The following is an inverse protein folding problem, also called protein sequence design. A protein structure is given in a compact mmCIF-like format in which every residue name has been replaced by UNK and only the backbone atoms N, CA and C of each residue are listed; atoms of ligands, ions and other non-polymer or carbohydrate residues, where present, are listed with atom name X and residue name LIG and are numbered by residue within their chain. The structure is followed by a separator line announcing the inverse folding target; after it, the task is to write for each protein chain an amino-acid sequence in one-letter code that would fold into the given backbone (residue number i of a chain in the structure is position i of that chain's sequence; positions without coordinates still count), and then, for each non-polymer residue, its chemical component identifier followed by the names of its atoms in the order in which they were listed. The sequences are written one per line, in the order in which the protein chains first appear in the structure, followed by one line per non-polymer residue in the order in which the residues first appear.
data_IF_539363318288
#
_entry.id   IF_539363318288
#
_cell.length_a   1.000
_cell.length_b   1.000
_cell.length_c   1.000
_cell.angle_alpha   90.00
_cell.angle_beta   90.00
_cell.angle_gamma   90.00
#
_symmetry.space_group_name_H-M   'P 1'
#
loop_
_entity.id
_entity.type
_entity.pdbx_description
1 polymer ?
#
# COMPACT_ATOMS: atom_id res chain seq x y z
N UNK A 1 5.04 -15.21 -3.95
CA UNK A 1 6.35 -14.78 -4.46
C UNK A 1 7.51 -15.53 -4.68
N UNK A 2 8.10 -15.99 -5.81
CA UNK A 2 9.17 -16.80 -5.34
C UNK A 2 10.21 -17.18 -4.65
N UNK A 3 10.53 -18.00 -4.46
CA UNK A 3 12.45 -17.76 -3.95
C UNK A 3 13.37 -16.78 -5.12
N UNK A 4 13.47 -17.14 -6.55
CA UNK A 4 14.29 -16.40 -7.07
C UNK A 4 13.92 -15.08 -6.81
N UNK A 5 13.17 -14.50 -6.78
CA UNK A 5 12.50 -12.85 -6.85
C UNK A 5 13.02 -12.61 -5.24
N UNK A 6 12.61 -13.12 -4.09
CA UNK A 6 13.20 -13.20 -2.49
C UNK A 6 14.65 -13.21 -2.82
N UNK A 7 15.40 -13.49 -4.19
CA UNK A 7 17.03 -14.01 -3.27
C UNK A 7 17.96 -12.75 -4.54
N UNK A 8 16.92 -12.68 -5.21
CA UNK A 8 17.16 -11.06 -6.10
C UNK A 8 17.27 -9.70 -5.57
N UNK A 9 16.41 -9.34 -4.67
CA UNK A 9 15.49 -8.56 -3.81
C UNK A 9 16.83 -8.38 -2.37
N UNK A 10 16.90 -9.60 -1.77
CA UNK A 10 17.96 -9.77 -0.60
C UNK A 10 19.56 -9.35 -0.61
N UNK A 11 20.08 -9.63 -1.62
CA UNK A 11 21.48 -9.41 -2.59
C UNK A 11 21.90 -8.24 -2.19
N UNK A 12 23.14 -7.63 -1.36
CA UNK A 12 23.38 -6.22 -1.30
C UNK A 12 23.82 -5.25 -1.99
N UNK A 13 24.52 -6.18 -3.32
CA UNK A 13 24.46 -5.28 -4.41
C UNK A 13 23.52 -5.32 -5.57
N UNK A 14 22.60 -6.17 -5.41
CA UNK A 14 20.81 -5.87 -6.21
C UNK A 14 20.31 -4.85 -5.60
N UNK A 15 20.47 -5.07 -4.28
CA UNK A 15 19.46 -3.91 -3.07
C UNK A 15 19.98 -1.94 -3.40
N UNK A 16 21.80 -2.22 -3.89
CA UNK A 16 22.42 -1.30 -4.31
C UNK A 16 21.42 -0.35 -5.74
N UNK A 17 21.96 -1.57 -6.76
CA UNK A 17 21.37 -1.16 -8.08
C UNK A 17 19.65 -1.15 -8.10
N UNK A 18 18.80 -1.74 -7.37
CA UNK A 18 17.50 -1.30 -6.96
C UNK A 18 17.07 0.41 -6.59
N UNK A 19 18.11 0.38 -5.35
CA UNK A 19 17.87 2.04 -5.09
C UNK A 19 18.21 2.87 -5.86
N UNK A 20 19.45 2.79 -6.66
CA UNK A 20 19.64 3.58 -7.23
C UNK A 20 18.59 4.10 -8.56
N UNK A 21 17.86 2.88 -9.16
CA UNK A 21 16.42 2.62 -9.89
C UNK A 21 15.41 3.04 -9.22
N UNK A 22 15.59 3.60 -8.38
CA UNK A 22 14.06 3.86 -7.44
C UNK A 22 12.96 2.92 -7.65
N UNK A 23 13.27 1.53 -7.90
CA UNK A 23 12.80 0.38 -7.60
C UNK A 23 12.92 -0.65 -6.11
N UNK A 24 13.54 -0.15 -4.96
CA UNK A 24 14.18 -0.50 -4.15
C UNK A 24 12.66 -0.18 -3.40
N UNK A 25 11.73 -1.36 -2.73
CA UNK A 25 10.98 -1.35 -1.66
C UNK A 25 11.77 -1.70 -0.76
N UNK A 26 12.16 -1.45 0.08
CA UNK A 26 12.55 -1.65 1.46
C UNK A 26 11.15 -2.76 2.84
N UNK A 27 11.99 -3.44 2.93
CA UNK A 27 11.38 -4.12 3.82
C UNK A 27 10.21 -3.50 5.08
N UNK A 28 9.24 -3.77 5.51
CA UNK A 28 8.72 -3.40 6.79
C UNK A 28 9.50 -4.08 7.85
N UNK A 29 9.73 -3.24 8.70
CA UNK A 29 10.11 -4.28 10.03
C UNK A 29 8.56 -4.79 10.57
N UNK A 30 9.42 -5.53 11.40
CA UNK A 30 8.02 -6.77 12.18
C UNK A 30 6.86 -5.52 13.27
N UNK A 31 7.60 -4.57 13.53
CA UNK A 31 6.90 -3.43 14.25
C UNK A 31 5.67 -2.94 13.61
N UNK A 32 6.07 -2.78 12.20
CA UNK A 32 5.40 -1.52 11.51
C UNK A 32 4.37 -2.59 11.15
N UNK A 33 4.52 -4.26 10.69
CA UNK A 33 3.50 -4.95 9.89
C UNK A 33 2.66 -4.77 11.22
N UNK A 34 2.67 -5.13 12.38
CA UNK A 34 2.12 -4.90 13.79
C UNK A 34 1.59 -4.28 14.15
N UNK A 35 1.62 -2.64 13.55
CA UNK A 35 1.01 -1.49 13.52
C UNK A 35 -0.04 -1.51 12.93
N UNK A 36 0.39 -2.12 11.54
CA UNK A 36 -0.78 -2.09 10.19
C UNK A 36 -1.81 -2.75 10.61
N UNK A 37 -1.90 -4.23 10.57
CA UNK A 37 -2.94 -4.91 11.29
C UNK A 37 -3.89 -3.95 12.56
N UNK A 38 -2.99 -3.63 13.91
CA UNK A 38 -3.75 -2.93 14.52
C UNK A 38 -4.64 -1.81 13.86
N UNK A 39 -4.24 -1.06 12.83
CA UNK A 39 -4.55 -0.09 12.13
C UNK A 39 -6.08 -0.45 11.29
N UNK A 40 -5.94 -1.47 10.86
CA UNK A 40 -7.11 -2.70 10.16
C UNK A 40 -8.40 -2.99 11.16
N UNK A 41 -7.91 -3.71 12.34
CA UNK A 41 -8.66 -3.71 12.98
C UNK A 41 -8.92 -2.79 14.71
N UNK A 42 -8.38 -2.00 14.47
CA UNK A 42 -9.08 -0.65 15.66
C UNK A 42 -8.46 -1.06 16.70
N UNK A 43 -7.26 -1.80 17.05
CA UNK A 43 -6.20 -2.18 18.05
C UNK A 43 -6.85 -3.22 18.54
N UNK A 44 -7.68 -4.45 18.02
CA UNK A 44 -8.58 -5.70 18.35
C UNK A 44 -7.61 -7.05 18.25
N UNK A 45 -6.66 -6.64 17.05
CA UNK A 45 -6.48 -7.81 16.35
C UNK A 45 -5.37 -7.95 17.25
N UNK A 46 -5.69 -9.81 17.75
CA UNK A 46 -4.62 -10.23 19.41
C UNK A 46 -3.97 -11.22 18.30
N UNK A 47 -2.77 -11.29 17.85
CA UNK A 47 -1.78 -12.16 17.53
C UNK A 47 -1.07 -13.13 18.37
N UNK A 48 -1.44 -13.20 19.33
CA UNK A 48 -1.00 -14.25 20.21
C UNK A 48 -2.12 -14.93 20.35
N UNK A 49 -3.25 -15.27 20.10
CA UNK A 49 -4.10 -16.18 20.11
C UNK A 49 -4.67 -16.50 18.96
N UNK A 50 -4.70 -15.76 17.70
CA UNK A 50 -4.98 -15.73 15.80
C UNK A 50 -4.64 -17.25 15.52
N UNK A 51 -5.12 -17.84 14.99
CA UNK A 51 -4.64 -19.02 14.07
C UNK A 51 -4.37 -18.99 13.02
N UNK A 52 -3.75 -19.33 12.58
CA UNK A 52 -3.28 -19.21 11.08
C UNK A 52 -3.87 -18.86 10.30
N UNK A 53 -5.54 -19.70 10.76
CA UNK A 53 -6.50 -19.34 8.85
C UNK A 53 -6.78 -17.62 9.35
N UNK A 54 -6.91 -17.35 10.70
CA UNK A 54 -7.07 -15.61 11.18
C UNK A 54 -5.98 -14.82 10.46
N UNK A 55 -4.74 -15.01 10.74
CA UNK A 55 -4.09 -14.37 10.13
C UNK A 55 -4.48 -13.93 8.76
N UNK A 56 -4.43 -15.20 8.24
CA UNK A 56 -4.49 -15.13 6.31
C UNK A 56 -5.46 -14.27 5.98
N UNK A 57 -6.70 -14.47 6.57
CA UNK A 57 -7.09 -13.95 6.65
C UNK A 57 -7.48 -12.53 7.09
N UNK A 58 -6.91 -11.68 7.76
CA UNK A 58 -6.41 -10.30 8.43
C UNK A 58 -5.56 -10.19 7.42
N UNK A 59 -4.64 -10.93 6.67
CA UNK A 59 -3.60 -10.31 5.61
C UNK A 59 -4.60 -9.73 4.50
N UNK A 60 -5.82 -10.99 3.93
CA UNK A 60 -6.40 -10.54 3.26
C UNK A 60 -7.04 -9.56 3.05
N UNK A 61 -7.70 -8.84 4.23
CA UNK A 61 -8.62 -7.75 4.65
C UNK A 61 -8.13 -6.72 4.39
N UNK A 62 -6.50 -6.82 4.60
CA UNK A 62 -5.43 -5.64 4.78
C UNK A 62 -5.58 -5.36 3.12
N UNK A 63 -5.48 -6.47 2.58
CA UNK A 63 -4.99 -6.46 1.07
C UNK A 63 -5.93 -5.40 0.28
N UNK A 64 -6.88 -5.73 0.76
CA UNK A 64 -7.53 -5.48 0.13
C UNK A 64 -8.14 -3.76 0.39
N UNK A 65 -8.23 -3.39 1.43
CA UNK A 65 -8.07 -2.03 2.13
C UNK A 65 -7.18 -1.00 1.66
N UNK A 66 -6.18 -1.82 1.19
CA UNK A 66 -4.51 -0.98 0.61
C UNK A 66 -5.31 -0.72 -0.95
N UNK A 67 -6.13 -1.55 -1.10
CA UNK A 67 -6.76 -1.31 -2.63
C UNK A 67 -8.10 -0.35 -2.76
N UNK A 68 -9.04 -0.47 -2.01
CA UNK A 68 -9.90 0.62 -1.96
C UNK A 68 -9.45 1.91 -1.11
N UNK A 69 -8.02 1.97 -0.50
CA UNK A 69 -7.60 3.60 -0.51
C UNK A 69 -7.08 4.13 -1.14
N UNK A 70 -6.34 2.96 -2.24
CA UNK A 70 -5.99 4.05 -3.75
C UNK A 70 -6.92 4.04 -4.59
N UNK A 71 -7.82 3.61 -4.48
CA UNK A 71 -8.98 3.61 -5.24
C UNK A 71 -9.61 5.17 -5.68
N UNK A 72 -10.21 5.22 -3.77
CA UNK A 72 -11.01 6.22 -3.23
C UNK A 72 -9.86 7.51 -3.96
N UNK A 73 -8.54 7.38 -2.95
CA UNK A 73 -7.50 8.76 -3.34
C UNK A 73 -7.63 9.31 -4.82
N UNK A 74 -7.50 8.17 -5.81
CA UNK A 74 -7.48 8.73 -7.31
C UNK A 74 -8.65 9.03 -7.44
N UNK A 75 -10.19 8.27 -7.23
CA UNK A 75 -11.30 9.18 -7.57
C UNK A 75 -11.44 10.24 -7.24
N UNK A 76 -11.00 10.91 -5.57
CA UNK A 76 -10.98 12.15 -5.07
C UNK A 76 -10.38 13.24 -6.23
N UNK A 77 -8.77 12.98 -6.29
CA UNK A 77 -8.18 13.53 -7.38
C UNK A 77 -8.27 13.38 -8.48
N UNK A 78 -9.52 12.63 -9.50
CA UNK A 78 -9.94 13.04 -10.87
C UNK A 78 -10.76 13.91 -10.74
N UNK A 79 -11.58 13.92 -9.12
CA UNK A 79 -12.82 14.54 -9.24
C UNK A 79 -12.31 16.43 -9.12
N UNK A 80 -11.50 16.31 -8.51
CA UNK A 80 -10.67 18.07 -8.64
C UNK A 80 -10.44 17.95 -9.82
N UNK A 81 -9.61 17.68 -10.12
CA UNK A 81 -9.19 17.71 -11.62
C UNK A 81 -9.30 18.24 -12.37
N UNK A 82 -11.66 17.26 -12.56
CA UNK A 82 -12.67 17.63 -13.53
C UNK A 82 -13.17 18.71 -13.20
N UNK A 83 -13.50 19.18 -11.92
CA UNK A 83 -13.76 20.61 -11.23
C UNK A 83 -13.22 21.43 -11.87
N UNK A 84 -11.80 21.71 -11.83
CA UNK A 84 -10.75 22.32 -11.91
C UNK A 84 -10.95 22.94 -13.68
N UNK A 85 -10.86 21.79 -14.36
CA UNK A 85 -11.04 22.17 -16.00
C UNK A 85 -12.35 22.52 -16.48
N UNK A 86 -13.13 21.99 -15.51
CA UNK A 86 -14.22 22.92 -16.31
C UNK A 86 -14.96 24.47 -15.39
N UNK A 87 -14.40 24.48 -14.63
CA UNK A 87 -14.28 25.70 -14.36
C UNK A 87 -13.07 26.67 -14.91
N UNK A 88 -11.70 26.25 -15.34
CA UNK A 88 -11.00 27.36 -16.27
C UNK A 88 -11.51 27.01 -17.96
N UNK A 89 -12.53 26.04 -18.39
CA UNK A 89 -13.08 26.41 -19.58
C UNK A 89 -14.29 26.99 -19.41
N UNK A 90 -14.82 27.46 -18.36
CA UNK A 90 -16.20 28.57 -17.96
C UNK A 90 -15.54 29.93 -17.87
N UNK A 91 -14.49 30.24 -17.17
CA UNK A 91 -13.56 31.23 -16.98
C UNK A 91 -13.18 31.95 -18.42
N UNK A 92 -12.56 30.81 -19.55
CA UNK A 92 -11.77 31.10 -20.69
C UNK A 92 -13.35 31.54 -22.06
N UNK A 93 -14.45 31.12 -21.19
CA UNK A 93 -15.32 31.33 -22.93
C UNK A 93 -15.95 32.44 -22.40
N UNK A 94 -16.41 32.70 -21.28
CA UNK A 94 -16.49 34.33 -20.85
C UNK A 94 -15.51 35.79 -20.95
#
# INVERSE_FOLDING_TARGET
MGMISHMITSNKDNQHKLKTRGMFVQPKSYSDIKKEYAKTYNGTFEYNEATVAEIFNARRELLQNRKTTTIKTWTIILTIVALGTFIAYNALIK
#
